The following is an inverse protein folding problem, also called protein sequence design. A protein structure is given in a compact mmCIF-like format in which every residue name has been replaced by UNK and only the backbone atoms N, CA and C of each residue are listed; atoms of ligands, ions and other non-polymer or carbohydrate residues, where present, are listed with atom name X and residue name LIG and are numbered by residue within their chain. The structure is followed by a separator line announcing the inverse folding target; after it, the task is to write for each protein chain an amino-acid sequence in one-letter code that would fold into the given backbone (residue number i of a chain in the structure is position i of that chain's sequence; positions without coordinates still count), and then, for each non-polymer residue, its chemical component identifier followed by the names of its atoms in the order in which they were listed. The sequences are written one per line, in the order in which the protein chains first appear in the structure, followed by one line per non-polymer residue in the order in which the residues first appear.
data_IF_940196169884
#
_entry.id   IF_940196169884
#
_cell.length_a   1.000
_cell.length_b   1.000
_cell.length_c   1.000
_cell.angle_alpha   90.00
_cell.angle_beta   90.00
_cell.angle_gamma   90.00
#
_symmetry.space_group_name_H-M   'P 1'
#
loop_
_entity.id
_entity.type
_entity.pdbx_description
1 polymer ?
#
# COMPACT_ATOMS: atom_id res chain seq x y z
N UNK A 1 14.49 0.24 35.91
CA UNK A 1 13.18 0.75 35.40
C UNK A 1 12.48 -0.50 35.47
N UNK A 2 11.20 -0.68 35.80
CA UNK A 2 10.82 -2.28 36.24
C UNK A 2 10.01 -2.46 34.79
N UNK A 3 10.45 -3.42 34.16
CA UNK A 3 9.98 -3.93 33.02
C UNK A 3 8.06 -4.53 33.36
N UNK A 4 7.09 -3.46 32.97
CA UNK A 4 6.07 -3.62 32.48
C UNK A 4 6.23 -4.86 31.74
N UNK A 5 5.45 -6.04 32.67
CA UNK A 5 5.27 -7.21 31.62
C UNK A 5 3.68 -6.77 30.34
N UNK A 6 3.78 -7.95 29.55
CA UNK A 6 2.78 -7.76 28.66
C UNK A 6 1.73 -8.09 29.16
N UNK A 7 0.45 -7.71 29.20
CA UNK A 7 -0.74 -8.19 29.63
C UNK A 7 -1.76 -7.57 28.63
N UNK A 8 -3.33 -8.59 28.86
CA UNK A 8 -3.89 -8.27 28.09
C UNK A 8 -5.17 -7.22 27.78
N UNK A 9 -4.79 -6.30 29.80
CA UNK A 9 -5.41 -5.54 30.28
C UNK A 9 -4.07 -4.33 29.32
N UNK A 10 -2.54 -4.13 29.66
CA UNK A 10 -1.91 -3.22 28.90
C UNK A 10 -2.24 -3.44 27.16
N UNK A 11 -2.41 -4.31 26.68
CA UNK A 11 -2.75 -4.19 25.55
C UNK A 11 -4.03 -3.84 24.79
N UNK A 12 -5.03 -4.15 25.64
CA UNK A 12 -6.53 -2.98 25.61
C UNK A 12 -6.09 -1.53 25.42
N UNK A 13 -5.09 -1.29 26.67
CA UNK A 13 -5.22 0.11 26.74
C UNK A 13 -4.31 0.60 25.54
N UNK A 14 -3.36 -0.06 25.02
CA UNK A 14 -2.30 0.28 23.80
C UNK A 14 -3.39 0.51 22.53
N UNK A 15 -3.87 -0.28 22.72
CA UNK A 15 -4.91 -0.57 21.78
C UNK A 15 -6.02 0.85 21.45
N UNK A 16 -6.22 1.29 22.48
CA UNK A 16 -7.31 2.41 22.90
C UNK A 16 -6.38 3.63 22.74
N UNK A 17 -4.96 3.76 22.86
CA UNK A 17 -4.52 5.35 22.59
C UNK A 17 -4.14 5.40 21.30
N UNK A 18 -3.80 3.88 20.66
CA UNK A 18 -3.59 3.70 19.36
C UNK A 18 -4.83 4.10 18.04
N UNK A 19 -5.79 3.83 18.72
CA UNK A 19 -7.19 3.83 18.19
C UNK A 19 -7.70 5.68 18.05
N UNK A 20 -7.09 6.36 18.89
CA UNK A 20 -6.92 7.82 18.97
C UNK A 20 -5.92 8.64 18.83
N UNK A 21 -4.54 7.79 18.78
CA UNK A 21 -3.65 8.85 18.06
C UNK A 21 -2.90 8.37 16.89
N UNK A 22 -3.19 7.06 16.01
CA UNK A 22 -2.84 6.27 14.95
C UNK A 22 -1.00 6.37 15.44
N UNK A 23 -0.40 6.86 16.01
CA UNK A 23 1.41 7.21 16.53
C UNK A 23 1.33 5.78 17.04
N UNK A 24 2.05 5.63 16.63
CA UNK A 24 3.24 4.14 18.25
C UNK A 24 3.79 4.61 19.22
N UNK A 25 4.48 5.93 18.45
CA UNK A 25 5.35 6.66 19.23
C UNK A 25 4.31 6.80 20.67
N UNK A 26 3.31 8.10 20.43
CA UNK A 26 2.81 7.78 20.95
C UNK A 26 1.94 7.81 21.93
N UNK A 27 1.13 6.60 21.22
CA UNK A 27 0.88 6.22 22.38
C UNK A 27 1.55 4.32 23.11
N UNK A 28 2.45 4.13 22.84
CA UNK A 28 3.15 3.16 23.83
C UNK A 28 3.79 4.39 24.99
N UNK A 29 4.13 5.43 24.79
CA UNK A 29 4.11 6.58 25.56
C UNK A 29 2.94 6.87 26.59
N UNK A 30 2.17 6.92 26.27
CA UNK A 30 0.82 7.61 27.09
C UNK A 30 0.42 5.88 28.38
N UNK A 31 0.41 5.08 27.59
CA UNK A 31 0.73 3.46 27.91
C UNK A 31 1.96 3.64 29.52
N UNK A 32 2.84 3.95 29.15
CA UNK A 32 4.12 3.74 30.07
C UNK A 32 5.17 3.03 29.67
N UNK A 33 4.37 2.26 28.71
CA UNK A 33 6.15 1.09 28.12
C UNK A 33 6.96 1.61 27.24
N UNK A 34 8.32 1.59 27.39
CA UNK A 34 9.35 1.67 27.28
C UNK A 34 9.97 1.88 25.50
N UNK A 35 9.98 2.37 25.20
CA UNK A 35 10.06 2.24 23.43
C UNK A 35 11.22 0.77 23.23
N UNK A 36 11.90 0.52 23.90
CA UNK A 36 12.90 -0.43 23.52
C UNK A 36 12.14 -1.85 23.89
N UNK A 37 11.04 -1.96 25.14
CA UNK A 37 10.13 -3.03 25.39
C UNK A 37 9.32 -3.22 24.64
N UNK A 38 8.70 -2.31 23.44
CA UNK A 38 7.41 -2.10 22.72
C UNK A 38 8.29 -2.88 21.56
N UNK A 39 9.32 -2.29 21.23
CA UNK A 39 9.59 -2.90 19.93
C UNK A 39 10.30 -4.30 19.91
N UNK A 40 10.62 -5.13 21.55
CA UNK A 40 11.12 -5.63 21.57
C UNK A 40 9.86 -6.84 21.48
N UNK A 41 8.89 -6.85 22.10
CA UNK A 41 7.46 -7.42 22.15
C UNK A 41 6.90 -7.42 20.63
N UNK A 42 7.39 -6.15 19.89
CA UNK A 42 6.59 -6.06 18.29
C UNK A 42 7.46 -7.33 17.31
N UNK A 43 8.74 -6.73 17.61
CA UNK A 43 9.43 -8.03 16.66
C UNK A 43 9.32 -9.26 17.11
N UNK A 44 9.66 -9.61 18.76
CA UNK A 44 9.17 -11.04 18.36
C UNK A 44 7.84 -11.28 17.79
N UNK A 45 6.40 -10.99 18.35
CA UNK A 45 5.26 -11.32 17.26
C UNK A 45 5.51 -11.25 16.30
N UNK A 46 6.20 -10.38 15.41
CA UNK A 46 6.56 -10.12 14.28
C UNK A 46 7.38 -11.76 13.47
N UNK A 47 7.62 -12.45 14.35
CA UNK A 47 8.54 -13.62 14.07
C UNK A 47 7.59 -14.72 14.19
N UNK A 48 6.68 -14.59 15.41
CA UNK A 48 5.79 -15.55 15.67
C UNK A 48 4.80 -15.47 14.64
N UNK A 49 4.38 -14.59 13.81
CA UNK A 49 3.53 -14.38 12.83
C UNK A 49 4.09 -15.28 11.69
N UNK A 50 5.36 -15.07 11.30
CA UNK A 50 6.01 -15.97 10.62
C UNK A 50 5.72 -17.49 10.58
N UNK A 51 6.06 -17.59 11.90
CA UNK A 51 6.51 -19.04 12.43
C UNK A 51 4.73 -20.01 11.73
N UNK A 52 3.69 -18.99 12.55
CA UNK A 52 2.57 -19.53 12.62
C UNK A 52 1.58 -18.71 12.08
N UNK A 53 1.19 -19.13 10.30
CA UNK A 53 0.74 -18.22 9.60
C UNK A 53 -0.47 -18.43 9.75
N UNK A 54 -1.01 -19.60 10.07
CA UNK A 54 -2.34 -20.02 10.28
C UNK A 54 -3.38 -19.80 11.78
N UNK A 55 -2.21 -19.81 12.52
CA UNK A 55 -2.58 -19.81 13.93
C UNK A 55 -3.49 -20.53 14.74
N UNK A 56 -3.52 -21.97 14.03
CA UNK A 56 -4.04 -22.78 14.34
C UNK A 56 -3.98 -23.87 15.59
N UNK A 57 -1.92 -23.37 15.65
CA UNK A 57 -1.56 -24.36 16.41
C UNK A 57 -0.39 -23.44 17.44
N UNK A 58 -1.17 -22.08 17.64
CA UNK A 58 0.14 -21.17 18.56
C UNK A 58 0.28 -21.49 20.17
N UNK A 59 1.00 -21.72 20.18
CA UNK A 59 1.05 -21.93 22.15
C UNK A 59 0.69 -21.13 22.99
N UNK A 60 0.30 -21.00 24.47
CA UNK A 60 -0.55 -20.88 24.80
C UNK A 60 0.20 -19.19 25.06
N UNK A 61 1.45 -19.54 25.78
CA UNK A 61 2.23 -18.37 26.09
C UNK A 61 2.46 -17.06 25.06
N UNK A 62 2.45 -17.51 23.64
CA UNK A 62 2.95 -16.82 22.30
C UNK A 62 1.41 -15.94 21.80
N UNK A 63 0.74 -16.35 22.40
CA UNK A 63 -1.17 -16.32 21.78
C UNK A 63 -1.20 -14.21 22.22
N UNK A 64 -0.65 -14.26 23.54
CA UNK A 64 -0.47 -12.86 23.92
C UNK A 64 0.12 -11.80 23.15
N UNK A 65 1.88 -12.20 22.57
CA UNK A 65 1.79 -11.84 21.70
C UNK A 65 1.29 -11.49 20.54
N UNK A 66 1.05 -12.16 19.74
CA UNK A 66 0.18 -12.32 18.83
C UNK A 66 -0.78 -11.34 18.98
N UNK A 67 -2.04 -11.53 20.03
CA UNK A 67 -2.91 -10.58 20.29
C UNK A 67 -2.53 -9.12 20.08
N UNK A 68 -1.14 -8.61 21.01
CA UNK A 68 -0.72 -7.33 20.79
C UNK A 68 -0.38 -6.74 19.07
N UNK A 69 0.42 -7.85 18.82
CA UNK A 69 0.24 -7.27 17.25
C UNK A 69 -0.64 -7.44 16.10
N UNK A 70 -1.74 -7.81 16.24
CA UNK A 70 -3.74 -8.08 16.21
C UNK A 70 -4.08 -6.51 16.58
N UNK A 71 -3.71 -6.38 17.80
CA UNK A 71 -4.41 -4.85 18.58
C UNK A 71 -3.72 -3.61 17.67
N UNK A 72 -2.29 -3.85 17.39
CA UNK A 72 -1.46 -2.70 17.07
C UNK A 72 -2.23 -2.37 15.24
N UNK A 73 -2.36 -3.66 14.31
CA UNK A 73 -2.86 -3.71 13.25
C UNK A 73 -4.34 -3.09 13.51
N UNK A 74 -5.17 -3.39 14.00
CA UNK A 74 -6.80 -3.06 13.96
C UNK A 74 -6.82 -1.87 14.38
N UNK A 75 -5.81 -1.35 15.24
CA UNK A 75 -6.12 -0.52 15.71
C UNK A 75 -5.59 1.26 15.10
N UNK A 76 -4.45 0.67 14.18
CA UNK A 76 -4.04 1.65 13.35
C UNK A 76 -4.89 1.84 12.03
N UNK A 77 -5.66 0.52 11.50
CA UNK A 77 -6.51 0.52 10.39
C UNK A 77 -7.62 1.62 10.98
N UNK A 78 -8.25 1.50 12.12
CA UNK A 78 -9.11 1.85 12.56
C UNK A 78 -9.00 3.34 12.42
N UNK A 79 -7.64 3.75 13.15
CA UNK A 79 -7.44 5.52 13.26
C UNK A 79 -6.98 6.08 12.01
N UNK A 80 -6.19 4.79 10.97
CA UNK A 80 -6.24 5.65 9.44
C UNK A 80 -7.50 5.76 8.64
N UNK A 81 -8.75 4.65 9.28
CA UNK A 81 -9.79 5.65 8.38
C UNK A 81 -10.47 6.48 8.78
N UNK A 82 -10.33 6.69 10.11
CA UNK A 82 -11.03 7.54 10.87
C UNK A 82 -10.30 9.20 10.16
N UNK A 83 -9.29 9.13 9.72
CA UNK A 83 -8.12 10.16 9.61
C UNK A 83 -8.24 10.36 8.18
N UNK A 84 -9.09 9.75 7.06
CA UNK A 84 -8.86 9.66 6.09
C UNK A 84 -10.30 9.95 5.55
N UNK A 85 -11.22 9.86 6.73
CA UNK A 85 -12.98 10.23 6.48
C UNK A 85 -13.09 11.77 6.35
N UNK A 86 -12.13 12.23 7.83
CA UNK A 86 -12.09 13.38 8.16
C UNK A 86 -11.17 14.38 6.89
N UNK A 87 -10.22 13.82 6.15
CA UNK A 87 -9.40 14.41 5.36
C UNK A 87 -10.61 14.37 3.93
N UNK A 88 -11.20 13.43 3.63
CA UNK A 88 -12.54 13.72 2.69
C UNK A 88 -13.50 14.74 2.69
N UNK A 89 -13.39 14.50 4.03
CA UNK A 89 -14.67 15.75 5.08
C UNK A 89 -13.65 17.16 4.83
N UNK A 90 -12.88 17.45 5.02
CA UNK A 90 -11.73 19.01 4.73
C UNK A 90 -11.57 19.27 3.55
N UNK A 91 -11.66 17.96 2.46
CA UNK A 91 -11.34 18.50 0.87
C UNK A 91 -12.81 19.24 0.49
N UNK A 92 -13.88 18.52 0.88
CA UNK A 92 -15.12 19.73 0.39
C UNK A 92 -15.26 20.37 0.73
N UNK A 93 -14.45 21.33 1.53
CA UNK A 93 -14.42 22.37 2.38
C UNK A 93 -13.08 23.61 2.28
N UNK A 94 -11.96 23.14 2.36
CA UNK A 94 -10.54 23.54 1.90
C UNK A 94 -9.85 22.39 1.62
N UNK A 95 -9.27 22.67 0.60
CA UNK A 95 -8.38 21.06 0.06
C UNK A 95 -7.17 21.40 1.02
N UNK A 96 -6.44 22.85 1.09
CA UNK A 96 -5.36 22.80 2.01
C UNK A 96 -5.25 22.17 3.41
N UNK A 97 -6.52 22.33 3.78
CA UNK A 97 -6.71 21.65 5.52
C UNK A 97 -6.70 19.80 4.66
N UNK A 98 -7.26 19.39 3.61
CA UNK A 98 -7.33 18.09 3.39
C UNK A 98 -5.90 17.64 3.33
N UNK A 99 -5.11 18.17 2.67
CA UNK A 99 -3.43 17.81 2.25
C UNK A 99 -2.96 17.29 3.46
N UNK A 100 -3.23 18.86 4.26
CA UNK A 100 -2.40 18.74 6.06
C UNK A 100 -2.76 17.57 6.37
N UNK A 101 -3.96 17.06 6.23
CA UNK A 101 -4.64 15.46 6.91
C UNK A 101 -3.97 14.47 6.64
N UNK A 102 -3.68 14.70 5.29
CA UNK A 102 -2.85 13.82 4.29
C UNK A 102 -1.53 13.25 4.48
N UNK A 103 -0.85 14.79 4.76
CA UNK A 103 0.62 14.82 4.91
C UNK A 103 0.46 14.76 6.47
N UNK A 104 0.08 14.51 7.75
CA UNK A 104 0.09 14.29 9.15
C UNK A 104 -0.34 12.61 9.04
N UNK A 105 -0.72 12.46 8.29
CA UNK A 105 -1.39 10.99 8.24
C UNK A 105 -0.14 9.92 7.81
N UNK A 106 0.02 10.40 5.97
CA UNK A 106 1.25 9.71 5.72
C UNK A 106 2.42 10.33 5.70
N UNK A 107 3.36 10.48 7.23
CA UNK A 107 4.93 11.09 6.82
C UNK A 107 5.76 10.58 5.62
N UNK A 108 5.08 9.47 5.57
CA UNK A 108 6.59 8.90 4.28
C UNK A 108 5.83 8.96 3.11
N UNK A 109 6.63 9.86 2.07
CA UNK A 109 6.02 9.59 0.61
C UNK A 109 5.63 8.10 -0.03
N UNK A 110 6.10 7.35 0.55
CA UNK A 110 6.10 5.43 0.03
C UNK A 110 4.90 5.16 0.37
N UNK A 111 4.47 5.48 1.54
CA UNK A 111 2.84 5.26 1.76
C UNK A 111 1.72 5.97 0.59
N UNK A 112 2.25 7.32 0.24
CA UNK A 112 1.46 7.84 -0.97
C UNK A 112 2.23 7.50 -2.61
N UNK A 113 3.04 6.48 -2.59
CA UNK A 113 4.06 6.48 -4.28
C UNK A 113 2.29 5.26 -4.33
N UNK A 114 1.81 5.78 -5.55
CA UNK A 114 0.63 4.81 -6.19
C UNK A 114 1.57 3.39 -6.30
N UNK A 115 0.68 2.32 -5.76
CA UNK A 115 1.31 1.25 -6.32
C UNK A 115 2.67 0.73 -7.01
N UNK A 116 3.93 1.04 -7.07
CA UNK A 116 5.02 0.54 -7.58
C UNK A 116 4.26 -0.44 -8.53
N UNK A 117 3.21 -0.46 -9.56
CA UNK A 117 3.08 -1.34 -10.89
C UNK A 117 4.79 -1.34 -10.98
N UNK A 118 5.57 -2.25 -10.77
CA UNK A 118 6.09 -2.96 -11.53
C UNK A 118 4.99 -3.83 -12.35
N UNK A 119 5.00 -3.58 -13.35
CA UNK A 119 4.98 -4.43 -14.39
C UNK A 119 5.95 -6.06 -14.38
N UNK A 120 4.87 -6.32 -13.66
CA UNK A 120 6.07 -8.10 -13.70
C UNK A 120 6.08 -7.80 -15.14
N UNK A 121 7.35 -7.98 -15.90
CA UNK A 121 7.81 -8.89 -16.97
C UNK A 121 7.39 -10.04 -16.37
N UNK A 122 6.33 -11.01 -16.06
CA UNK A 122 6.19 -11.91 -16.02
C UNK A 122 7.76 -12.28 -17.08
N UNK A 123 8.34 -13.24 -16.97
CA UNK A 123 9.15 -14.12 -18.06
C UNK A 123 8.36 -15.08 -18.62
N UNK A 124 7.30 -14.07 -20.12
CA UNK A 124 6.45 -14.60 -20.57
C UNK A 124 6.49 -16.25 -20.67
N UNK A 125 5.68 -17.41 -20.92
CA UNK A 125 5.77 -18.10 -21.67
C UNK A 125 5.27 -18.42 -22.32
N UNK A 126 6.09 -18.51 -23.83
CA UNK A 126 6.10 -17.88 -25.36
C UNK A 126 4.60 -18.99 -25.84
N UNK A 127 4.41 -18.15 -26.79
CA UNK A 127 3.14 -17.88 -27.33
C UNK A 127 1.68 -18.08 -26.95
N UNK A 128 0.74 -17.76 -27.54
CA UNK A 128 -0.20 -17.52 -28.40
C UNK A 128 -1.01 -16.26 -28.83
N UNK A 129 -1.26 -16.38 -29.68
CA UNK A 129 -1.39 -14.69 -30.75
C UNK A 129 -3.64 -14.49 -30.30
N UNK A 130 -3.48 -13.08 -29.75
CA UNK A 130 -4.80 -12.69 -30.06
C UNK A 130 -5.61 -11.83 -28.98
N UNK A 131 -4.80 -10.72 -28.99
CA UNK A 131 -5.18 -9.64 -28.37
C UNK A 131 -4.82 -8.39 -28.92
N UNK A 132 -5.63 -7.26 -30.00
CA UNK A 132 -4.78 -6.42 -30.43
C UNK A 132 -3.95 -5.06 -29.76
N UNK A 133 -2.75 -5.25 -29.10
CA UNK A 133 -1.79 -4.24 -29.10
C UNK A 133 -0.64 -4.39 -29.86
N UNK A 134 -1.01 -2.80 -30.40
CA UNK A 134 -0.15 -2.21 -31.63
C UNK A 134 1.16 -2.76 -30.79
N UNK A 135 2.24 -3.48 -31.78
CA UNK A 135 3.81 -3.03 -31.50
C UNK A 135 4.09 -2.40 -32.02
N UNK A 136 4.71 -1.42 -30.82
CA UNK A 136 5.76 -0.80 -31.24
C UNK A 136 7.09 -1.46 -31.62
N UNK A 137 8.09 -1.35 -32.69
CA UNK A 137 9.11 -1.97 -32.87
C UNK A 137 10.13 -1.12 -31.93
N UNK A 138 10.69 -2.14 -30.75
CA UNK A 138 11.75 -1.11 -30.24
C UNK A 138 13.04 -1.72 -31.45
N UNK A 139 13.15 -0.30 -32.25
CA UNK A 139 14.38 -0.87 -32.91
C UNK A 139 15.58 0.72 -32.48
N UNK A 140 17.16 0.21 -32.63
CA UNK A 140 18.05 0.99 -31.79
C UNK A 140 17.98 2.05 -32.72
N UNK A 141 19.00 3.51 -32.09
CA UNK A 141 19.18 4.59 -32.26
C UNK A 141 19.92 4.35 -34.34
N UNK A 142 19.21 4.48 -34.91
CA UNK A 142 19.48 5.74 -36.30
C UNK A 142 18.16 5.26 -36.95
N UNK A 143 16.86 5.60 -37.35
CA UNK A 143 15.65 5.73 -38.12
C UNK A 143 15.52 6.90 -37.69
N UNK A 144 15.15 8.18 -38.68
CA UNK A 144 14.33 9.37 -39.22
C UNK A 144 13.12 9.47 -38.82
N UNK A 145 12.76 9.17 -37.31
CA UNK A 145 11.57 9.45 -36.84
C UNK A 145 10.37 10.39 -37.67
N UNK A 146 10.82 11.41 -38.19
CA UNK A 146 9.90 11.86 -39.46
C UNK A 146 9.06 10.92 -40.58
N UNK A 147 10.37 9.84 -40.67
CA UNK A 147 9.61 9.17 -41.79
C UNK A 147 8.81 7.76 -41.42
N UNK A 148 9.23 7.57 -40.58
CA UNK A 148 8.39 6.62 -39.75
C UNK A 148 6.69 7.21 -39.36
N UNK A 149 6.67 8.53 -38.90
CA UNK A 149 5.52 8.90 -38.54
C UNK A 149 4.49 9.57 -39.98
N UNK A 150 5.40 9.76 -41.00
CA UNK A 150 4.60 9.81 -42.61
C UNK A 150 3.95 8.56 -42.72
N UNK A 151 4.95 7.31 -42.42
CA UNK A 151 4.62 5.68 -42.89
C UNK A 151 3.37 5.22 -42.58
N UNK A 152 2.86 5.82 -41.04
CA UNK A 152 1.94 5.30 -39.83
C UNK A 152 0.72 6.41 -40.30
N UNK A 153 1.10 8.01 -40.84
CA UNK A 153 -0.28 8.33 -41.19
C UNK A 153 -0.54 8.09 -42.73
N UNK A 154 0.49 7.84 -43.05
CA UNK A 154 -0.52 7.04 -44.60
C UNK A 154 -1.07 5.90 -44.62
N UNK A 155 -0.41 5.00 -43.93
CA UNK A 155 -1.15 3.76 -43.68
C UNK A 155 -2.46 3.52 -42.73
N UNK A 156 -2.23 4.54 -41.36
CA UNK A 156 -3.78 4.94 -40.71
C UNK A 156 -5.03 5.48 -42.06
N UNK A 157 -4.68 6.73 -42.80
CA UNK A 157 -5.11 6.77 -43.83
C UNK A 157 -5.74 5.82 -45.09
N UNK A 158 -4.95 5.32 -44.98
CA UNK A 158 -5.44 3.57 -46.09
C UNK A 158 -6.55 3.04 -45.57
N UNK A 159 -6.69 2.47 -44.00
CA UNK A 159 -7.20 2.04 -43.10
C UNK A 159 -8.54 2.68 -43.17
N UNK A 160 -8.59 3.87 -42.98
CA UNK A 160 -9.92 4.80 -42.88
C UNK A 160 -10.26 4.85 -44.21
N UNK A 161 -9.78 4.38 -45.37
CA UNK A 161 -10.55 4.59 -46.31
C UNK A 161 -11.34 3.47 -46.75
N UNK A 162 -10.38 2.17 -46.44
CA UNK A 162 -11.29 1.03 -46.39
C UNK A 162 -12.17 0.75 -45.56
N UNK A 163 -12.45 0.88 -44.60
CA UNK A 163 -12.93 0.85 -43.35
C UNK A 163 -14.76 1.71 -43.75
N UNK A 164 -14.22 2.35 -44.49
CA UNK A 164 -15.53 3.26 -44.58
C UNK A 164 -16.49 2.96 -46.49
N UNK A 165 -15.81 2.14 -46.79
CA UNK A 165 -15.70 1.34 -48.29
C UNK A 165 -16.79 -0.54 -47.56
N UNK A 166 -16.66 -0.84 -46.42
CA UNK A 166 -17.47 -1.71 -46.02
C UNK A 166 -18.41 -1.10 -45.33
N UNK A 167 -19.07 0.17 -44.84
CA UNK A 167 -20.09 0.42 -44.27
C UNK A 167 -21.32 1.09 -44.97
N UNK A 168 -20.76 0.86 -46.61
CA UNK A 168 -21.78 1.37 -47.64
C UNK A 168 -22.59 -0.05 -48.74
#
# INVERSE_FOLDING_TARGET
MATKALTTKLIKELGNELSKTGFLAIAYSNVGIPRSTFYFWKNQAEELAKEYPTRENVPAEDQLLLEFLDTIQISRAKAGKKMTDAAFKAAQTDGHLALKILERIFRHESEFAPPVYREGTDDAPAGDNGTGIALIPSMGSDNDLDQLLQQQQSDALLLAKTKTSELG
#
